data_IF_349720698094
#
_entry.id   IF_349720698094
#
_cell.length_a   1.000
_cell.length_b   1.000
_cell.length_c   1.000
_cell.angle_alpha   90.00
_cell.angle_beta   90.00
_cell.angle_gamma   90.00
#
_symmetry.space_group_name_H-M   'P 1'
#
loop_
_entity.id
_entity.type
_entity.pdbx_description
1 polymer ?
#
# COMPACT_ATOMS: atom_id res chain seq x y z
N UNK A 1 9.45 -14.19 -0.53
CA UNK A 1 7.79 -14.48 -1.38
C UNK A 1 7.36 -15.91 -1.53
N UNK A 2 7.23 -16.17 -1.13
CA UNK A 2 6.50 -17.66 -1.19
C UNK A 2 5.25 -16.81 -1.71
N UNK A 3 4.82 -17.57 -3.29
CA UNK A 3 3.73 -17.36 -4.26
C UNK A 3 2.76 -18.07 -3.01
N UNK A 4 1.33 -17.86 -2.46
CA UNK A 4 0.46 -18.74 -2.11
C UNK A 4 0.02 -20.07 -2.45
N UNK A 5 0.35 -19.66 -4.36
CA UNK A 5 -0.49 -21.08 -5.36
C UNK A 5 0.65 -22.08 -4.87
N UNK A 6 2.20 -21.79 -4.33
CA UNK A 6 3.06 -22.55 -4.08
C UNK A 6 3.00 -23.00 -2.85
N UNK A 7 2.17 -22.72 -1.97
CA UNK A 7 1.67 -23.50 -0.06
C UNK A 7 1.23 -24.95 -0.69
N UNK A 8 0.68 -25.66 0.21
CA UNK A 8 -0.24 -26.56 0.28
C UNK A 8 -1.45 -26.23 0.23
N UNK A 9 -2.65 -26.76 -0.27
CA UNK A 9 -4.23 -26.43 -0.38
C UNK A 9 -4.35 -26.36 1.29
N UNK A 10 -5.37 -24.75 1.16
CA UNK A 10 -5.91 -24.82 2.53
C UNK A 10 -4.81 -24.66 3.45
N UNK A 11 -3.72 -24.12 3.38
CA UNK A 11 -2.69 -23.78 4.23
C UNK A 11 -2.45 -22.15 4.52
N UNK A 12 -2.85 -21.24 3.59
CA UNK A 12 -2.72 -19.97 3.28
C UNK A 12 -3.12 -19.18 4.54
N UNK A 13 -4.18 -19.36 5.00
CA UNK A 13 -4.61 -19.13 6.25
C UNK A 13 -4.06 -19.47 7.23
N UNK A 14 -3.45 -20.46 7.65
CA UNK A 14 -2.38 -20.99 8.72
C UNK A 14 -1.45 -20.38 8.49
N UNK A 15 -0.95 -20.24 7.50
CA UNK A 15 0.63 -19.43 7.50
C UNK A 15 0.29 -17.89 7.74
N UNK A 16 -0.85 -17.15 7.54
CA UNK A 16 -0.90 -16.32 7.84
C UNK A 16 -1.45 -15.72 9.05
N UNK A 17 -1.44 -16.92 10.17
CA UNK A 17 -2.11 -16.91 11.74
C UNK A 17 -0.67 -17.12 11.89
N UNK A 18 0.64 -17.67 11.44
CA UNK A 18 1.90 -18.19 11.75
C UNK A 18 2.71 -16.78 11.73
N UNK A 19 1.96 -15.98 10.43
CA UNK A 19 3.23 -14.55 10.55
C UNK A 19 2.84 -14.08 11.29
N UNK A 20 1.34 -13.85 11.62
CA UNK A 20 1.34 -12.69 13.16
C UNK A 20 1.62 -13.07 14.14
N UNK A 21 1.48 -14.19 14.56
CA UNK A 21 2.25 -14.69 16.06
C UNK A 21 4.15 -14.47 15.58
N UNK A 22 4.36 -14.49 14.73
CA UNK A 22 5.95 -14.09 15.09
C UNK A 22 5.92 -12.55 14.73
N UNK A 23 5.23 -12.06 14.12
CA UNK A 23 5.14 -10.34 13.71
C UNK A 23 4.88 -9.81 15.68
N UNK A 24 3.54 -10.98 16.58
CA UNK A 24 3.60 -10.50 17.64
C UNK A 24 4.82 -10.74 18.73
N UNK A 25 5.23 -12.09 17.95
CA UNK A 25 7.01 -12.13 18.92
C UNK A 25 8.08 -10.87 18.72
N UNK A 26 8.09 -10.30 17.44
CA UNK A 26 8.85 -9.53 17.20
C UNK A 26 8.90 -8.52 18.38
N UNK A 27 7.57 -7.38 17.81
CA UNK A 27 6.71 -6.49 18.71
C UNK A 27 7.45 -6.71 20.04
N UNK A 28 7.32 -7.96 21.14
CA UNK A 28 7.79 -7.98 21.82
C UNK A 28 9.17 -8.28 22.52
N UNK A 29 9.65 -8.63 21.74
CA UNK A 29 11.03 -8.52 21.57
C UNK A 29 11.69 -7.23 21.69
N UNK A 30 11.24 -6.48 20.50
CA UNK A 30 12.13 -5.16 20.15
C UNK A 30 10.94 -3.83 21.38
N UNK A 31 10.00 -4.20 22.17
CA UNK A 31 9.23 -3.04 22.47
C UNK A 31 9.63 -1.94 23.24
N UNK A 32 10.99 -1.88 23.46
CA UNK A 32 11.55 -0.48 23.65
C UNK A 32 11.93 0.18 22.02
N UNK A 33 12.13 -0.64 20.61
CA UNK A 33 11.85 0.36 19.83
C UNK A 33 10.85 0.41 18.78
N UNK A 34 9.91 -0.85 18.75
CA UNK A 34 8.89 -0.96 18.01
C UNK A 34 7.47 -0.60 19.06
N UNK A 35 6.73 -0.19 18.33
CA UNK A 35 5.19 -0.32 18.95
C UNK A 35 4.32 -0.60 17.97
N UNK A 36 3.25 -1.61 18.18
CA UNK A 36 2.64 -2.00 17.18
C UNK A 36 0.95 -1.12 17.43
N UNK A 37 0.80 -0.52 16.70
CA UNK A 37 -0.39 0.80 16.62
C UNK A 37 -1.34 -0.23 15.48
N UNK A 38 -2.68 0.62 15.71
CA UNK A 38 -3.66 0.07 14.79
C UNK A 38 -4.47 1.64 14.45
N UNK A 39 -4.11 2.59 14.88
CA UNK A 39 -4.87 3.73 14.34
C UNK A 39 -3.84 4.77 14.96
N UNK A 40 -4.25 6.34 14.37
CA UNK A 40 -3.41 7.52 13.76
C UNK A 40 -2.98 7.86 15.47
N UNK A 41 -3.48 7.73 16.54
CA UNK A 41 -3.49 8.54 17.69
C UNK A 41 -2.31 7.15 18.74
N UNK A 42 -2.41 5.85 18.00
CA UNK A 42 -1.49 5.27 18.50
C UNK A 42 0.14 5.56 17.93
N UNK A 43 0.12 6.06 16.71
CA UNK A 43 1.48 6.25 15.80
C UNK A 43 1.61 7.72 16.42
N UNK A 44 1.05 8.37 17.03
CA UNK A 44 1.69 9.79 17.29
C UNK A 44 2.60 9.71 18.67
N UNK A 45 1.44 8.30 19.49
CA UNK A 45 2.05 8.12 20.62
C UNK A 45 3.06 7.34 20.63
N UNK A 46 3.56 6.51 19.69
CA UNK A 46 4.63 5.90 19.36
C UNK A 46 6.06 6.62 18.84
N UNK A 47 5.77 7.71 18.42
CA UNK A 47 6.42 8.74 17.30
C UNK A 47 6.95 9.74 19.06
N UNK A 48 6.27 10.02 19.67
CA UNK A 48 6.44 10.59 21.00
C UNK A 48 7.33 10.11 21.82
N UNK A 49 7.47 8.76 21.77
CA UNK A 49 8.21 8.10 22.55
C UNK A 49 9.50 7.62 21.71
N UNK A 50 9.61 8.13 20.36
CA UNK A 50 10.92 7.66 19.94
C UNK A 50 10.63 6.22 19.59
N UNK A 51 9.44 5.46 19.22
CA UNK A 51 9.36 4.33 18.91
C UNK A 51 8.49 4.33 17.00
N UNK A 52 9.22 3.41 16.69
CA UNK A 52 8.90 2.91 15.44
C UNK A 52 7.09 2.65 15.25
N UNK A 53 6.57 3.03 14.93
CA UNK A 53 4.76 2.77 14.57
C UNK A 53 5.14 1.43 13.67
N UNK A 54 4.25 -0.09 14.12
CA UNK A 54 3.93 -0.81 13.42
C UNK A 54 2.66 -1.40 12.98
N UNK A 55 2.41 -1.08 11.76
CA UNK A 55 0.73 -1.29 11.30
C UNK A 55 1.33 -2.46 10.51
N UNK A 56 -0.44 -3.68 10.55
CA UNK A 56 -0.58 -4.72 9.65
C UNK A 56 -1.29 -3.89 8.35
N UNK A 57 -0.89 -4.79 7.55
CA UNK A 57 -1.82 -5.22 6.09
C UNK A 57 -1.50 -6.55 6.15
N UNK A 58 -2.40 -6.85 4.76
CA UNK A 58 -2.20 -8.03 4.11
C UNK A 58 -2.52 -7.80 2.76
N UNK A 59 -1.15 -8.48 2.13
CA UNK A 59 -1.00 -8.33 0.66
C UNK A 59 -1.37 -9.30 -0.23
N UNK A 60 -2.83 -9.79 -1.04
CA UNK A 60 -3.33 -10.38 -1.30
C UNK A 60 -4.24 -11.19 -0.31
N UNK A 61 -5.66 -11.30 -0.38
CA UNK A 61 -6.64 -11.80 -0.22
C UNK A 61 -6.52 -13.24 -0.19
N UNK A 62 -6.17 -13.86 -0.85
CA UNK A 62 -5.68 -15.50 -0.85
C UNK A 62 -5.18 -15.78 0.60
N UNK A 63 -4.06 -15.09 0.98
CA UNK A 63 -3.46 -15.51 2.33
C UNK A 63 -5.20 -15.70 3.80
N UNK A 64 -6.16 -14.62 3.21
CA UNK A 64 -7.51 -15.18 4.22
C UNK A 64 -8.06 -16.58 3.24
N UNK A 65 -7.62 -16.93 2.28
CA UNK A 65 -8.86 -17.78 1.35
C UNK A 65 -9.34 -17.30 0.58
N UNK A 66 -9.63 -15.79 0.93
CA UNK A 66 -10.73 -14.97 0.41
C UNK A 66 -12.11 -15.03 1.31
N UNK A 67 -11.89 -15.53 2.47
CA UNK A 67 -12.91 -15.85 2.91
C UNK A 67 -14.09 -14.82 3.97
N UNK A 68 -14.69 -14.33 3.85
CA UNK A 68 -15.49 -13.15 4.37
C UNK A 68 -15.03 -13.25 5.72
N UNK A 69 -15.20 -14.75 6.58
CA UNK A 69 -15.52 -15.34 7.68
C UNK A 69 -14.23 -14.99 8.61
N UNK A 70 -13.15 -14.79 7.52
CA UNK A 70 -11.09 -14.28 8.38
C UNK A 70 -11.21 -13.05 8.87
N UNK A 71 -12.11 -12.24 7.82
CA UNK A 71 -12.48 -10.55 7.95
C UNK A 71 -11.78 -9.90 9.57
N UNK A 72 -13.11 -10.65 10.39
CA UNK A 72 -13.06 -10.08 11.59
C UNK A 72 -12.34 -10.59 12.28
N UNK A 73 -11.73 -11.83 12.54
CA UNK A 73 -10.61 -12.28 12.73
C UNK A 73 -8.90 -11.19 12.21
N UNK A 74 -8.74 -10.99 11.54
CA UNK A 74 -7.97 -10.08 10.70
C UNK A 74 -8.31 -8.72 11.20
N UNK A 75 -9.26 -7.71 11.47
CA UNK A 75 -9.65 -6.63 11.78
C UNK A 75 -8.79 -6.72 13.45
N UNK A 76 -9.67 -7.71 14.06
CA UNK A 76 -8.87 -7.77 15.46
C UNK A 76 -7.60 -7.51 15.57
N UNK A 77 -6.68 -8.34 14.91
CA UNK A 77 -5.42 -8.30 14.75
C UNK A 77 -4.86 -6.48 14.42
N UNK A 78 -5.62 -5.80 14.47
CA UNK A 78 -5.99 -4.82 13.59
C UNK A 78 -5.19 -4.57 12.38
N UNK A 79 -5.36 -5.59 11.78
CA UNK A 79 -4.81 -4.99 9.80
C UNK A 79 -5.95 -3.94 9.35
N UNK A 80 -5.26 -2.84 8.68
CA UNK A 80 -5.76 -1.60 8.50
C UNK A 80 -6.30 -1.89 6.72
N UNK A 81 -5.53 -2.26 5.72
CA UNK A 81 -5.07 -2.53 4.65
C UNK A 81 -5.33 -4.17 3.92
N UNK A 82 -5.99 -4.39 3.47
CA UNK A 82 -6.17 -5.47 2.01
C UNK A 82 -5.89 -5.80 0.89
N UNK A 83 -5.12 -5.86 0.35
CA UNK A 83 -5.28 -5.92 -1.39
C UNK A 83 -6.13 -7.25 -1.61
N UNK A 84 -6.93 -6.94 -2.37
CA UNK A 84 -8.09 -8.28 -3.15
C UNK A 84 -7.26 -9.05 -3.33
N UNK A 85 -6.02 -8.68 -4.10
CA UNK A 85 -5.54 -9.93 -5.23
C UNK A 85 -3.94 -9.06 -4.97
N UNK A 86 -2.87 -10.34 -4.85
CA UNK A 86 -1.23 -9.67 -5.64
C UNK A 86 -0.76 -9.94 -6.57
N UNK A 87 -0.05 -10.80 -7.16
CA UNK A 87 0.63 -10.84 -8.85
C UNK A 87 -0.38 -11.71 -9.40
N UNK A 88 -1.50 -12.38 -8.52
CA UNK A 88 -2.07 -13.29 -9.07
C UNK A 88 -4.08 -13.02 -9.34
N UNK A 89 -4.19 -13.89 -10.31
CA UNK A 89 -5.29 -13.23 -9.90
C UNK A 89 -6.30 -14.30 -8.96
N UNK A 90 -7.68 -13.99 -8.40
CA UNK A 90 -8.00 -14.56 -7.34
C UNK A 90 -9.83 -15.15 -7.69
N UNK A 91 -10.33 -15.30 -6.70
CA UNK A 91 -11.98 -15.45 -6.94
C UNK A 91 -12.32 -14.12 -6.82
N UNK A 92 -11.78 -12.77 -6.24
CA UNK A 92 -12.49 -11.77 -6.22
C UNK A 92 -12.41 -11.10 -7.41
N UNK A 93 -10.49 -11.29 -8.18
CA UNK A 93 -10.58 -10.17 -9.43
C UNK A 93 -9.42 -10.94 -9.95
N UNK A 94 -9.25 -10.28 -10.80
CA UNK A 94 -8.31 -10.07 -11.94
C UNK A 94 -6.94 -9.25 -11.10
N UNK A 95 -5.56 -9.81 -11.66
CA UNK A 95 -4.37 -8.64 -11.05
C UNK A 95 -3.62 -8.09 -12.27
N UNK A 96 -2.81 -6.97 -12.38
CA UNK A 96 -2.63 -6.29 -13.29
C UNK A 96 -1.41 -7.38 -14.07
N UNK A 97 -1.12 -8.45 -13.63
CA UNK A 97 0.24 -9.58 -14.08
C UNK A 97 -0.94 -10.71 -14.65
N UNK A 98 -2.19 -10.89 -14.45
CA UNK A 98 -2.91 -12.34 -14.30
C UNK A 98 -4.24 -11.80 -14.41
N UNK A 99 -4.93 -12.05 -15.71
CA UNK A 99 -5.91 -11.58 -16.18
C UNK A 99 -6.34 -10.08 -15.94
N UNK A 100 -5.89 -9.12 -16.90
CA UNK A 100 -5.82 -7.92 -16.26
C UNK A 100 -6.76 -6.87 -16.78
N UNK A 101 -7.59 -7.54 -17.33
CA UNK A 101 -8.98 -7.02 -18.18
C UNK A 101 -10.17 -7.57 -16.92
N UNK A 102 -9.77 -8.42 -16.36
CA UNK A 102 -11.18 -8.92 -15.16
C UNK A 102 -11.36 -8.03 -14.24
N UNK A 103 -12.63 -7.57 -13.45
CA UNK A 103 -12.77 -6.75 -12.94
C UNK A 103 -13.19 -7.67 -11.48
N UNK A 104 -13.65 -7.05 -10.19
CA UNK A 104 -14.04 -7.92 -9.13
C UNK A 104 -15.60 -8.63 -9.81
N UNK A 105 -14.86 -9.92 -9.09
CA UNK A 105 -16.32 -10.77 -9.45
C UNK A 105 -17.73 -10.34 -8.40
N UNK A 106 -18.90 -10.55 -8.54
CA UNK A 106 -19.90 -10.09 -7.37
C UNK A 106 -19.41 -10.69 -5.77
N UNK A 107 -18.97 -12.01 -5.66
CA UNK A 107 -18.25 -12.36 -4.58
C UNK A 107 -16.92 -11.12 -3.86
N UNK A 108 -16.59 -10.55 -4.89
CA UNK A 108 -15.03 -9.99 -4.82
C UNK A 108 -15.53 -8.24 -4.08
N UNK A 109 -16.84 -7.65 -4.53
CA UNK A 109 -17.21 -6.37 -4.62
C UNK A 109 -18.21 -6.52 -3.06
N UNK A 110 -18.67 -7.75 -2.80
CA UNK A 110 -19.24 -8.19 -1.20
C UNK A 110 -17.84 -8.35 -0.84
N UNK A 111 -16.62 -8.91 -0.81
CA UNK A 111 -15.88 -9.01 0.05
C UNK A 111 -15.03 -7.60 0.36
N UNK A 112 -14.81 -6.40 -0.72
CA UNK A 112 -14.33 -5.33 -0.38
C UNK A 112 -15.52 -4.27 0.52
N UNK A 113 -16.83 -4.45 -0.07
CA UNK A 113 -17.70 -3.94 0.82
C UNK A 113 -17.62 -4.11 2.37
N UNK A 114 -17.55 -5.58 2.55
CA UNK A 114 -17.07 -6.65 3.80
C UNK A 114 -15.84 -5.64 4.62
N UNK A 115 -14.90 -5.61 4.05
CA UNK A 115 -13.93 -4.77 4.55
C UNK A 115 -14.22 -3.47 4.85
N UNK A 116 -15.01 -2.62 4.48
CA UNK A 116 -15.20 -1.48 5.07
C UNK A 116 -16.29 -1.60 6.48
N UNK A 117 -16.95 -2.74 6.52
CA UNK A 117 -17.70 -3.11 8.00
C UNK A 117 -16.84 -3.32 8.99
N UNK A 118 -15.46 -3.40 8.53
CA UNK A 118 -14.58 -3.58 9.80
C UNK A 118 -13.62 -2.59 9.71
N UNK A 119 -13.72 -1.79 9.04
CA UNK A 119 -12.81 -0.37 9.04
C UNK A 119 -11.43 -1.17 8.80
N UNK A 120 -11.48 -1.77 7.48
CA UNK A 120 -10.05 -2.20 6.50
C UNK A 120 -10.66 -1.56 5.26
N UNK A 121 -9.54 -0.56 5.02
CA UNK A 121 -9.21 -0.25 3.73
C UNK A 121 -9.05 -0.69 2.38
N UNK A 122 -9.32 -1.14 0.92
CA UNK A 122 -9.33 -1.47 0.22
C UNK A 122 -7.64 -0.85 -0.73
N UNK A 123 -7.19 -1.90 -0.61
CA UNK A 123 -5.64 -1.14 -1.24
C UNK A 123 -5.62 -2.35 -2.50
N UNK A 124 -5.46 -1.14 -3.85
CA UNK A 124 -5.77 -1.19 -5.06
C UNK A 124 -4.31 -1.30 -6.04
N UNK A 125 -3.43 -1.57 -5.12
CA UNK A 125 -1.75 -2.14 -5.53
C UNK A 125 -2.06 -3.05 -6.00
N UNK A 126 -1.36 -3.35 -7.07
CA UNK A 126 -1.52 -5.04 -7.75
C UNK A 126 -3.01 -5.56 -8.57
N UNK A 127 -3.82 -4.66 -8.57
CA UNK A 127 -5.44 -5.25 -9.13
C UNK A 127 -5.31 -4.33 -10.40
N UNK A 128 -5.95 -5.56 -11.51
CA UNK A 128 -6.37 -4.91 -12.41
C UNK A 128 -6.89 -3.66 -12.54
N UNK A 129 -6.70 -3.28 -13.85
CA UNK A 129 -7.09 -2.09 -14.28
C UNK A 129 -8.94 -1.52 -14.54
N UNK A 130 -9.92 -2.72 -14.30
CA UNK A 130 -11.51 -2.94 -14.30
C UNK A 130 -11.28 -3.11 -12.99
N UNK A 131 -10.42 -3.99 -11.87
CA UNK A 131 -10.71 -4.09 -10.58
C UNK A 131 -10.85 -2.96 -9.93
N UNK A 132 -9.90 -2.17 -10.18
CA UNK A 132 -9.25 -0.79 -9.91
C UNK A 132 -10.77 -0.23 -10.10
N UNK A 133 -11.86 0.12 -10.88
CA UNK A 133 -13.02 0.94 -10.82
C UNK A 133 -14.02 0.42 -10.11
N UNK A 134 -13.86 -1.15 -10.12
CA UNK A 134 -15.22 -1.61 -9.40
C UNK A 134 -14.31 -1.66 -7.66
N UNK A 135 -13.69 -1.27 -7.40
CA UNK A 135 -13.24 -1.07 -5.90
C UNK A 135 -13.57 0.27 -5.93
N UNK A 136 -13.26 1.14 -6.49
CA UNK A 136 -13.62 2.46 -6.38
C UNK A 136 -15.14 3.20 -6.14
N UNK A 137 -16.30 2.21 -7.23
CA UNK A 137 -17.34 1.91 -6.56
C UNK A 137 -18.00 1.35 -5.51
N UNK A 138 -17.09 0.21 -5.21
CA UNK A 138 -17.80 -0.23 -4.51
C UNK A 138 -17.03 -0.14 -2.34
N UNK A 139 -15.92 0.87 -2.96
CA UNK A 139 -15.67 1.33 -1.52
C UNK A 139 -16.50 1.66 -0.64
N UNK A 140 -16.73 2.09 0.77
CA UNK A 140 -17.46 3.09 1.59
C UNK A 140 -16.84 3.96 2.37
N UNK A 141 -15.53 4.43 1.89
CA UNK A 141 -14.48 4.91 2.45
C UNK A 141 -13.34 5.62 1.72
N UNK A 142 -12.10 5.89 2.28
CA UNK A 142 -11.09 5.83 1.71
C UNK A 142 -10.14 4.84 1.12
N UNK A 143 -10.03 5.13 -0.12
CA UNK A 143 -9.31 3.89 -1.59
C UNK A 143 -7.70 4.00 -0.72
N UNK A 144 -7.02 3.14 -0.87
CA UNK A 144 -5.21 2.97 -1.03
C UNK A 144 -4.74 2.56 -2.23
N UNK A 145 -3.62 2.99 -2.21
CA UNK A 145 -2.67 2.13 -3.14
C UNK A 145 -1.50 2.20 -2.01
N UNK A 146 -1.06 1.52 -1.59
CA UNK A 146 -0.23 1.55 -0.93
C UNK A 146 1.49 1.99 -1.47
N UNK A 147 1.52 1.13 -2.77
CA UNK A 147 2.80 1.35 -3.14
C UNK A 147 2.39 1.65 -5.09
N UNK A 148 1.93 2.37 -5.18
CA UNK A 148 2.09 2.68 -7.12
C UNK A 148 2.37 4.01 -7.56
N UNK A 149 2.92 4.02 -8.81
CA UNK A 149 3.39 5.49 -9.10
C UNK A 149 2.67 5.76 -9.89
N UNK A 150 3.14 6.77 -11.10
CA UNK A 150 2.04 7.53 -11.96
C UNK A 150 2.90 6.45 -13.46
N UNK A 151 1.67 6.35 -13.79
CA UNK A 151 1.32 5.37 -15.38
C UNK A 151 1.27 6.21 -16.48
N UNK A 152 2.42 7.32 -16.69
CA UNK A 152 2.46 7.94 -18.18
C UNK A 152 3.47 7.71 -18.93
N UNK A 153 3.41 7.94 -20.28
CA UNK A 153 4.35 7.76 -21.19
C UNK A 153 6.03 8.67 -21.18
N UNK A 154 5.39 9.85 -20.35
CA UNK A 154 7.11 10.60 -20.15
C UNK A 154 7.42 10.40 -18.66
N UNK A 155 6.84 9.11 -17.83
CA UNK A 155 7.58 8.37 -16.48
C UNK A 155 7.78 7.25 -16.99
N UNK A 156 7.11 5.80 -16.11
CA UNK A 156 6.78 4.59 -16.75
C UNK A 156 5.00 4.15 -16.37
N UNK A 157 5.16 3.61 -18.22
CA UNK A 157 3.66 3.46 -18.70
C UNK A 157 3.23 1.97 -17.96
N UNK A 158 4.22 1.06 -17.25
CA UNK A 158 3.64 -0.40 -16.49
C UNK A 158 2.61 -0.11 -15.75
N UNK A 159 2.07 -1.33 -16.20
CA UNK A 159 0.44 -1.74 -15.70
C UNK A 159 0.57 -1.52 -13.86
N UNK A 160 1.36 -1.68 -13.37
CA UNK A 160 1.28 -1.38 -11.48
C UNK A 160 1.35 -0.25 -11.25
N UNK A 161 1.56 0.99 -12.29
CA UNK A 161 1.55 2.42 -11.45
C UNK A 161 -0.19 2.60 -12.14
N UNK A 162 -0.61 3.87 -11.58
CA UNK A 162 -1.86 4.66 -12.29
C UNK A 162 -1.90 5.40 -13.16
N UNK A 163 -2.64 5.38 -13.66
CA UNK A 163 -3.63 6.35 -14.66
C UNK A 163 -3.68 7.74 -13.86
N UNK A 164 -3.27 8.63 -14.25
CA UNK A 164 -4.18 10.37 -13.83
C UNK A 164 -5.27 10.35 -13.53
N UNK A 165 -6.24 9.32 -14.04
CA UNK A 165 -7.65 9.09 -13.93
C UNK A 165 -7.96 8.24 -12.59
N UNK A 166 -6.99 6.99 -12.34
CA UNK A 166 -7.06 6.31 -11.32
C UNK A 166 -6.15 7.02 -9.71
N UNK A 167 -5.10 8.21 -10.20
CA UNK A 167 -4.61 8.63 -9.25
C UNK A 167 -5.81 9.62 -8.51
N UNK A 168 -6.74 10.50 -9.20
CA UNK A 168 -7.53 11.51 -9.05
C UNK A 168 -8.91 10.55 -8.43
N UNK A 169 -9.26 9.57 -8.81
CA UNK A 169 -10.30 8.20 -8.02
C UNK A 169 -9.66 8.44 -6.79
N UNK A 170 -8.72 7.98 -6.44
CA UNK A 170 -7.93 7.22 -5.13
C UNK A 170 -8.07 9.03 -4.05
N UNK A 171 -7.80 10.32 -5.14
CA UNK A 171 -7.52 11.30 -3.94
C UNK A 171 -9.24 12.08 -3.75
N UNK A 172 -10.01 11.79 -4.67
CA UNK A 172 -11.65 11.89 -4.11
C UNK A 172 -12.12 11.12 -3.37
N UNK A 173 -11.64 10.26 -3.03
CA UNK A 173 -12.06 9.05 -1.75
C UNK A 173 -11.68 9.29 -0.59
N UNK A 174 -10.57 10.63 -0.59
CA UNK A 174 -10.02 10.97 0.52
C UNK A 174 -8.59 9.97 0.80
N UNK A 175 -8.50 9.26 -0.30
CA UNK A 175 -7.03 8.31 0.14
C UNK A 175 -5.89 8.67 -0.48
N UNK A 176 -4.98 7.59 -0.39
CA UNK A 176 -3.52 7.70 -0.69
C UNK A 176 -2.58 6.83 -1.33
N UNK A 177 -1.88 7.92 -1.71
CA UNK A 177 -1.05 6.97 -3.10
C UNK A 177 0.61 6.76 -2.40
N UNK A 178 0.85 5.93 -2.12
CA UNK A 178 2.74 5.33 -1.76
C UNK A 178 3.13 5.24 -2.92
N UNK A 179 4.39 6.37 -3.02
CA UNK A 179 5.24 6.02 -3.92
C UNK A 179 5.83 4.95 -4.20
N UNK A 180 6.01 3.90 -5.09
CA UNK A 180 6.61 3.13 -4.77
C UNK A 180 8.39 3.46 -4.91
N UNK A 181 9.11 2.31 -4.21
CA UNK A 181 10.58 2.56 -5.11
C UNK A 181 11.40 1.81 -5.43
N UNK A 182 10.57 0.90 -6.29
CA UNK A 182 11.17 -0.59 -7.00
C UNK A 182 11.30 -0.04 -8.15
N UNK A 183 13.13 -0.24 -8.75
CA UNK A 183 13.79 0.30 -10.14
C UNK A 183 12.50 0.32 -11.05
N UNK A 184 11.89 -1.00 -11.43
CA UNK A 184 10.95 -0.88 -12.56
C UNK A 184 9.97 -0.30 -12.68
N UNK A 185 9.17 -0.18 -11.34
CA UNK A 185 8.07 0.58 -11.47
C UNK A 185 8.25 2.38 -11.66
N UNK A 186 9.65 3.01 -11.23
CA UNK A 186 10.34 4.18 -11.29
C UNK A 186 10.72 4.21 -13.00
N UNK A 187 10.94 3.59 -13.32
CA UNK A 187 11.30 3.64 -15.15
C UNK A 187 12.77 4.36 -15.15
N UNK A 188 13.47 4.59 -14.19
CA UNK A 188 14.42 5.20 -14.57
C UNK A 188 15.45 5.25 -13.06
N UNK A 189 16.55 5.10 -13.02
CA UNK A 189 17.86 4.80 -11.85
C UNK A 189 18.00 5.91 -11.12
N UNK A 190 17.82 7.16 -11.76
CA UNK A 190 17.79 8.28 -10.69
C UNK A 190 17.02 9.12 -9.83
N UNK A 191 17.38 9.88 -8.95
CA UNK A 191 16.40 10.32 -7.78
C UNK A 191 15.65 11.44 -8.10
N UNK A 192 16.39 11.88 -9.50
CA UNK A 192 15.01 12.96 -10.13
C UNK A 192 14.11 11.87 -11.07
N UNK A 193 14.08 11.01 -11.33
CA UNK A 193 12.92 9.95 -12.13
C UNK A 193 12.13 9.65 -10.88
N UNK A 194 12.70 9.08 -9.34
CA UNK A 194 11.80 8.76 -8.52
C UNK A 194 10.74 10.06 -8.42
N UNK A 195 12.03 11.35 -7.85
CA UNK A 195 11.18 12.38 -7.50
C UNK A 195 9.84 13.13 -8.42
N UNK A 196 9.84 13.00 -10.08
CA UNK A 196 9.48 13.22 -11.01
C UNK A 196 7.86 12.80 -11.37
N UNK A 197 7.84 10.97 -10.61
CA UNK A 197 5.93 10.68 -10.15
C UNK A 197 5.49 11.64 -9.06
N UNK A 198 5.99 11.90 -7.82
CA UNK A 198 5.92 12.77 -6.96
C UNK A 198 5.27 14.52 -7.49
N UNK A 199 5.86 14.70 -8.04
CA UNK A 199 5.63 16.30 -8.59
C UNK A 199 4.71 16.04 -9.75
N UNK A 200 4.54 14.64 -10.69
CA UNK A 200 3.70 14.32 -11.28
C UNK A 200 1.99 14.50 -10.85
N UNK A 201 1.85 13.53 -9.92
CA UNK A 201 0.65 13.57 -8.61
C UNK A 201 0.50 14.80 -8.05
N UNK A 202 1.87 15.51 -7.36
CA UNK A 202 0.76 16.95 -7.20
C UNK A 202 0.69 18.13 -8.13
N UNK A 203 1.27 18.07 -9.60
CA UNK A 203 0.50 18.83 -10.41
C UNK A 203 -0.92 18.42 -10.52
N UNK A 204 -1.56 17.46 -9.78
CA UNK A 204 -2.98 16.46 -9.91
C UNK A 204 -3.88 17.03 -8.38
N UNK A 205 -3.16 18.03 -7.83
CA UNK A 205 -3.87 18.54 -6.76
C UNK A 205 -3.58 17.20 -5.82
N UNK A 206 -2.38 16.56 -5.68
CA UNK A 206 -2.21 15.35 -4.80
C UNK A 206 -1.36 16.12 -3.20
N UNK A 207 -1.21 17.01 -2.84
CA UNK A 207 -0.70 17.22 -1.57
C UNK A 207 -1.30 16.37 -0.18
N UNK A 208 -2.47 16.16 -0.64
CA UNK A 208 -2.93 15.35 0.85
C UNK A 208 -2.81 13.96 0.25
N UNK A 209 -2.59 13.43 -0.90
CA UNK A 209 -2.62 12.24 -1.40
C UNK A 209 -1.77 11.18 -1.58
N UNK A 210 -0.37 12.06 -1.82
CA UNK A 210 0.97 11.27 -1.83
C UNK A 210 1.39 11.00 -0.80
N UNK A 211 2.20 10.15 -0.58
CA UNK A 211 3.08 9.53 -0.01
C UNK A 211 3.62 8.59 -0.01
N UNK A 212 4.92 7.72 0.91
CA UNK A 212 5.99 7.04 0.73
C UNK A 212 5.66 5.53 0.76
N UNK A 213 5.41 4.95 -0.30
CA UNK A 213 4.63 3.48 -0.20
C UNK A 213 6.46 2.74 -0.37
N UNK A 214 7.30 2.59 -0.66
CA UNK A 214 8.37 2.26 -0.11
C UNK A 214 8.48 0.92 -1.39
N UNK A 215 8.01 -0.34 -0.85
CA UNK A 215 8.33 -1.53 -1.16
C UNK A 215 9.17 -2.28 -0.61
N UNK A 216 9.94 -1.87 -0.06
CA UNK A 216 11.61 -2.15 0.30
C UNK A 216 11.67 -3.43 0.44
N UNK A 217 11.21 -4.23 1.05
CA UNK A 217 11.21 -5.39 0.93
C UNK A 217 10.81 -6.52 -0.32
N UNK A 218 9.80 -5.85 -0.74
CA UNK A 218 9.45 -6.03 -1.80
C UNK A 218 9.64 -6.54 -3.32
N UNK A 219 10.78 -5.86 -3.70
CA UNK A 219 11.84 -5.57 -4.78
C UNK A 219 13.20 -5.92 -4.87
N UNK A 220 13.66 -6.82 -6.14
CA UNK A 220 15.07 -7.22 -6.04
C UNK A 220 15.77 -5.69 -6.19
N UNK A 221 15.48 -4.29 -6.94
CA UNK A 221 16.39 -3.33 -6.90
C UNK A 221 15.46 -2.11 -6.31
N UNK A 222 15.90 -1.16 -5.78
CA UNK A 222 15.56 -0.13 -5.40
C UNK A 222 15.96 1.06 -6.57
N UNK A 223 15.38 2.25 -6.94
CA UNK A 223 15.53 3.23 -7.25
C UNK A 223 16.90 4.45 -6.39
N UNK A 224 16.98 5.26 -7.25
CA UNK A 224 18.10 5.62 -7.15
C UNK A 224 19.37 5.57 -6.26
N UNK A 225 19.99 4.75 -6.57
CA UNK A 225 20.58 4.14 -5.63
C UNK A 225 20.70 3.72 -4.41
N UNK A 226 19.34 3.69 -3.69
CA UNK A 226 18.81 3.41 -2.70
C UNK A 226 19.16 1.68 -2.42
N UNK A 227 19.19 1.13 -1.29
CA UNK A 227 19.96 -0.38 -0.56
C UNK A 227 19.07 -0.57 0.66
N UNK A 228 18.09 0.92 1.38
CA UNK A 228 16.90 0.32 2.28
C UNK A 228 16.56 1.06 2.85
N UNK A 229 15.45 1.38 4.40
CA UNK A 229 14.81 2.01 4.60
C UNK A 229 15.81 3.61 4.70
N UNK A 230 17.21 3.26 5.36
CA UNK A 230 17.68 4.13 5.73
C UNK A 230 18.11 5.84 4.41
N UNK A 231 17.99 4.78 3.52
CA UNK A 231 18.07 6.08 2.35
C UNK A 231 17.01 6.65 1.80
N UNK A 232 15.58 6.38 2.57
CA UNK A 232 14.50 7.22 2.70
C UNK A 232 14.69 9.03 2.49
N UNK A 233 15.83 9.01 4.07
CA UNK A 233 15.93 10.36 3.83
C UNK A 233 17.04 11.20 2.86
N UNK A 234 17.25 10.55 1.69
CA UNK A 234 17.94 11.29 1.00
C UNK A 234 16.87 11.67 -0.25
N UNK A 235 15.63 10.94 0.17
CA UNK A 235 14.38 11.68 -1.03
C UNK A 235 14.04 12.70 -0.40
N UNK A 236 13.45 12.84 1.20
CA UNK A 236 13.21 14.05 2.06
C UNK A 236 14.67 14.62 1.49
N UNK A 237 15.49 15.03 1.69
CA UNK A 237 16.60 16.15 1.75
C UNK A 237 16.38 16.68 -0.16
N UNK A 238 16.20 15.65 -1.02
CA UNK A 238 16.70 15.68 -2.44
C UNK A 238 15.07 16.94 -2.64
N UNK A 239 13.90 16.35 -2.11
CA UNK A 239 12.97 17.50 -2.11
C UNK A 239 12.62 18.68 -1.25
N UNK A 240 13.71 18.70 -0.21
CA UNK A 240 13.93 20.05 0.59
C UNK A 240 14.89 20.69 -0.05
N UNK A 241 16.14 20.17 -1.03
CA UNK A 241 16.98 20.90 -1.52
C UNK A 241 16.10 21.57 -2.84
N UNK A 242 15.04 20.96 -3.32
CA UNK A 242 14.23 21.79 -4.60
C UNK A 242 13.38 22.94 -3.94
N UNK A 243 13.34 22.87 -2.46
CA UNK A 243 12.59 24.26 -2.42
C UNK A 243 11.22 23.86 -1.77
N UNK A 244 10.58 22.22 -1.71
CA UNK A 244 9.24 22.55 -1.17
C UNK A 244 9.31 22.66 0.51
N UNK A 245 8.06 23.06 0.40
CA UNK A 245 8.32 23.68 1.91
C UNK A 245 7.68 22.71 2.88
N UNK A 246 8.69 22.83 3.77
CA UNK A 246 8.48 21.68 5.10
C UNK A 246 7.34 21.05 5.33
N UNK A 247 5.70 21.83 5.55
CA UNK A 247 4.71 21.47 5.66
C UNK A 247 4.22 20.23 4.63
N UNK A 248 4.25 20.17 2.84
CA UNK A 248 4.15 19.32 2.09
C UNK A 248 5.14 18.24 3.00
N UNK A 249 6.46 18.47 2.70
CA UNK A 249 7.43 17.35 3.31
C UNK A 249 6.39 16.32 3.92
N UNK A 250 6.12 16.93 5.40
CA UNK A 250 5.62 16.16 6.62
C UNK A 250 4.78 15.47 6.06
N UNK A 251 3.07 15.75 5.06
CA UNK A 251 2.44 15.14 4.45
C UNK A 251 2.80 14.31 3.87
N UNK A 252 3.52 14.59 2.96
CA UNK A 252 3.94 13.20 2.23
C UNK A 252 4.79 11.80 2.61
N UNK A 253 5.47 12.58 4.15
CA UNK A 253 6.29 11.49 4.43
C UNK A 253 5.68 10.71 5.62
N UNK A 254 4.34 11.61 6.31
CA UNK A 254 3.84 11.44 8.00
C UNK A 254 2.35 11.53 7.48
N UNK A 255 1.84 12.60 7.44
CA UNK A 255 0.46 13.24 7.65
C UNK A 255 -0.39 12.60 6.95
N UNK A 256 0.04 12.52 5.34
CA UNK A 256 -1.32 12.04 4.96
C UNK A 256 -1.48 9.93 4.93
N UNK A 257 -0.60 9.42 5.17
CA UNK A 257 -0.69 8.11 6.44
C UNK A 257 -1.51 8.31 7.61
N UNK A 258 -1.29 8.69 8.29
CA UNK A 258 -1.25 8.57 9.60
C UNK A 258 -2.86 9.53 9.69
N UNK A 259 -3.12 10.51 9.03
CA UNK A 259 -5.10 10.71 8.64
C UNK A 259 -5.55 9.69 8.36
N UNK A 260 -5.46 8.83 7.97
CA UNK A 260 -6.33 7.70 7.82
C UNK A 260 -6.95 6.72 8.35
N UNK A 261 -5.76 6.69 8.97
CA UNK A 261 -5.20 5.59 10.24
C UNK A 261 -6.11 6.05 11.42
#
# INVERSE_FOLDING_TARGET
YDDVRALPPNTAWTKLREMHDWFLSQIQENSDLVSRCKTGAEVDAAAAQHRTAALLSVEGADLLDCALDHLETVASWGVRLINPVWNNANVLSGSCADEPDRGLSVYGREFVAKMYEYGIFADVSHISDAGFWDVIQAAKGPVVASHSNARTPGLCPHRRNLTDDMFCAVRDTGGVVGINLYLDFVGGGHMDDLIAHIEHFLSLSGESTVAIGGDLDGCEALAAGMTGVQDVAKLYQALEERGYPQSLLEDIFWNNWRRIL
#
